data_IF_835350112222
#
_entry.id   IF_835350112222
#
_cell.length_a   1.000
_cell.length_b   1.000
_cell.length_c   1.000
_cell.angle_alpha   90.00
_cell.angle_beta   90.00
_cell.angle_gamma   90.00
#
_symmetry.space_group_name_H-M   'P 1'
#
loop_
_entity.id
_entity.type
_entity.pdbx_description
1 polymer ?
#
# COMPACT_ATOMS: atom_id res chain seq x y z
N UNK A 1 33.59 10.51 16.32
CA UNK A 1 32.27 10.26 16.18
C UNK A 1 31.76 9.39 15.00
N UNK A 2 30.59 8.03 15.57
CA UNK A 2 30.41 7.21 14.49
C UNK A 2 29.03 8.11 14.54
N UNK A 3 28.46 9.02 13.63
CA UNK A 3 27.19 8.73 12.71
C UNK A 3 26.60 7.77 12.84
N UNK A 4 25.98 7.59 13.63
CA UNK A 4 25.00 6.07 13.72
C UNK A 4 23.87 6.77 12.57
N UNK A 5 23.25 6.43 11.40
CA UNK A 5 22.31 6.55 10.83
C UNK A 5 21.32 5.42 10.88
N UNK A 6 20.33 5.66 11.04
CA UNK A 6 19.12 4.76 11.13
C UNK A 6 19.06 3.94 9.48
N UNK A 7 19.21 3.19 9.40
CA UNK A 7 18.93 2.62 7.72
C UNK A 7 17.51 2.59 7.66
N UNK A 8 17.06 2.51 6.58
CA UNK A 8 15.84 1.69 5.94
C UNK A 8 15.37 0.26 6.97
N UNK A 9 16.72 -0.26 6.81
CA UNK A 9 16.22 -2.03 6.83
C UNK A 9 15.88 -1.73 8.73
N UNK A 10 16.64 -1.09 9.51
CA UNK A 10 16.23 -1.45 11.13
C UNK A 10 14.58 -0.29 11.37
N UNK A 11 14.26 0.38 10.24
CA UNK A 11 12.82 0.66 10.77
C UNK A 11 11.68 -0.28 10.47
N UNK A 12 10.91 -0.66 11.56
CA UNK A 12 10.07 -1.86 11.49
C UNK A 12 9.28 -1.28 12.82
N UNK A 13 7.49 -1.27 11.86
CA UNK A 13 6.28 -0.81 12.89
C UNK A 13 5.32 -2.18 12.69
N UNK A 14 4.24 -1.90 13.57
CA UNK A 14 3.75 -2.77 13.81
C UNK A 14 2.21 -1.57 13.44
N UNK A 15 1.32 -2.00 12.37
CA UNK A 15 0.00 -1.49 12.17
C UNK A 15 -1.03 -2.38 12.10
N UNK A 16 -2.43 -1.44 11.94
CA UNK A 16 -3.52 -2.61 12.01
C UNK A 16 -4.12 -1.99 10.50
N UNK A 17 -5.09 -3.04 9.94
CA UNK A 17 -5.87 -2.40 8.78
C UNK A 17 -7.29 -2.08 9.05
N UNK A 18 -7.54 -0.92 8.28
CA UNK A 18 -8.78 -0.45 8.97
C UNK A 18 -10.82 -1.05 8.36
N UNK A 19 -9.77 -2.20 7.21
CA UNK A 19 -10.89 -3.05 7.71
C UNK A 19 -11.38 -4.49 8.27
N UNK A 20 -10.02 -4.61 9.16
CA UNK A 20 -10.51 -5.55 9.94
C UNK A 20 -11.54 -5.14 11.05
N UNK A 21 -12.74 -6.25 11.28
CA UNK A 21 -13.47 -5.95 11.96
C UNK A 21 -13.60 -5.80 13.73
N UNK A 22 -11.92 -5.66 13.87
CA UNK A 22 -11.76 -5.35 15.34
C UNK A 22 -11.76 -3.69 15.37
N UNK A 23 -11.66 -3.66 14.05
CA UNK A 23 -11.52 -1.67 14.20
C UNK A 23 -12.08 -0.49 13.58
N UNK A 24 -12.67 0.23 14.11
CA UNK A 24 -13.77 0.90 14.14
C UNK A 24 -13.58 2.67 14.02
N UNK A 25 -13.39 3.14 12.80
CA UNK A 25 -12.96 4.71 12.64
C UNK A 25 -13.96 5.08 11.40
N UNK A 26 -13.76 6.66 11.74
CA UNK A 26 -14.06 7.36 10.68
C UNK A 26 -13.42 7.32 9.19
N UNK A 27 -13.84 7.66 8.34
CA UNK A 27 -13.60 8.16 7.16
C UNK A 27 -11.96 9.19 7.03
N UNK A 28 -12.47 9.88 8.27
CA UNK A 28 -11.81 11.21 8.33
C UNK A 28 -10.26 10.38 8.89
N UNK A 29 -10.77 9.82 10.11
CA UNK A 29 -9.52 9.06 11.23
C UNK A 29 -8.95 8.12 10.30
N UNK A 30 -9.68 7.48 9.46
CA UNK A 30 -8.91 6.61 8.44
C UNK A 30 -7.94 7.10 7.68
N UNK A 31 -8.21 8.62 6.91
CA UNK A 31 -7.58 9.54 6.18
C UNK A 31 -6.11 9.74 7.33
N UNK A 32 -6.38 10.21 8.30
CA UNK A 32 -5.48 10.84 9.27
C UNK A 32 -4.37 9.37 9.75
N UNK A 33 -4.83 8.66 9.98
CA UNK A 33 -4.23 7.23 9.95
C UNK A 33 -3.48 6.92 8.98
N UNK A 34 -3.39 7.00 8.03
CA UNK A 34 -2.67 6.41 6.53
C UNK A 34 -2.01 7.26 6.38
N UNK A 35 -2.09 8.53 6.70
CA UNK A 35 -1.29 9.61 6.91
C UNK A 35 0.10 9.43 7.80
N UNK A 36 0.06 10.15 8.66
CA UNK A 36 0.55 10.10 10.08
C UNK A 36 0.90 7.77 10.53
N UNK A 37 0.52 7.42 10.78
CA UNK A 37 0.96 5.74 10.66
C UNK A 37 0.53 5.68 12.77
N UNK A 38 -0.15 6.62 13.00
CA UNK A 38 -0.23 6.62 14.46
C UNK A 38 -1.34 5.93 14.85
N UNK A 39 -1.19 4.91 15.65
CA UNK A 39 -2.57 4.30 15.93
C UNK A 39 -3.63 4.98 16.82
N UNK A 40 -3.20 6.36 17.37
CA UNK A 40 -4.19 7.07 17.90
C UNK A 40 -4.84 7.53 17.24
N UNK A 41 -4.65 7.90 16.22
CA UNK A 41 -5.85 8.21 14.92
C UNK A 41 -6.62 7.83 14.67
N UNK A 42 -6.59 6.61 14.77
CA UNK A 42 -7.95 5.42 14.84
C UNK A 42 -8.97 5.76 15.99
N UNK A 43 -10.17 5.02 15.60
CA UNK A 43 -11.08 5.36 16.92
C UNK A 43 -10.95 4.09 17.51
N UNK A 44 -12.14 3.51 17.90
CA UNK A 44 -11.65 1.96 18.49
C UNK A 44 -10.67 1.03 17.99
N UNK A 45 -9.62 0.50 18.35
CA UNK A 45 -9.06 -0.68 18.41
C UNK A 45 -8.95 -1.51 19.50
N UNK A 46 -9.39 -2.31 18.90
CA UNK A 46 -9.64 -3.80 19.84
C UNK A 46 -8.57 -4.69 19.75
N UNK A 47 -8.52 -5.44 21.05
CA UNK A 47 -6.99 -6.39 21.37
C UNK A 47 -6.99 -7.59 20.68
N UNK A 48 -8.05 -7.96 19.73
CA UNK A 48 -8.38 -8.89 18.87
C UNK A 48 -7.64 -8.11 16.95
N UNK A 49 -7.86 -7.17 17.12
CA UNK A 49 -7.18 -6.47 15.82
C UNK A 49 -6.17 -7.00 15.51
N UNK A 50 -6.13 -7.62 14.20
CA UNK A 50 -4.77 -8.43 13.14
C UNK A 50 -3.67 -7.29 12.93
N UNK A 51 -2.50 -7.37 14.04
CA UNK A 51 -1.49 -6.35 13.84
C UNK A 51 -0.78 -7.51 12.43
N UNK A 52 -0.18 -6.36 11.73
CA UNK A 52 1.05 -6.58 10.85
C UNK A 52 2.60 -5.88 11.14
N UNK A 53 3.56 -6.83 11.34
CA UNK A 53 5.15 -5.90 11.45
C UNK A 53 5.31 -5.55 9.70
N UNK A 54 5.59 -4.21 9.46
CA UNK A 54 6.29 -3.91 7.87
C UNK A 54 7.61 -3.52 8.34
N UNK A 55 8.62 -3.82 7.93
CA UNK A 55 9.51 -3.02 7.72
C UNK A 55 9.64 -2.13 6.63
N UNK A 56 10.44 -0.67 6.80
CA UNK A 56 10.81 0.44 5.54
C UNK A 56 11.52 -0.51 4.29
N UNK A 57 11.44 -0.44 2.87
CA UNK A 57 12.41 -0.34 2.27
C UNK A 57 13.12 0.81 1.59
N UNK A 58 14.77 -0.01 1.50
CA UNK A 58 15.18 1.09 1.12
C UNK A 58 15.31 1.40 -0.69
N UNK A 59 15.60 2.32 -1.19
CA UNK A 59 15.39 2.64 -2.70
C UNK A 59 15.44 1.44 -3.88
N UNK A 60 16.80 0.73 -3.67
CA UNK A 60 16.92 -0.84 -4.34
C UNK A 60 15.95 -1.78 -3.87
N UNK A 61 15.30 -2.10 -2.80
CA UNK A 61 14.38 -2.84 -2.86
C UNK A 61 13.18 -2.33 -3.44
N UNK A 62 12.80 -1.42 -3.55
CA UNK A 62 11.82 -0.88 -4.28
C UNK A 62 11.55 -0.57 -5.95
N UNK A 63 13.29 -0.27 -6.20
CA UNK A 63 13.49 -0.75 -7.79
C UNK A 63 13.33 -2.76 -8.02
N UNK A 64 13.57 -3.51 -6.88
CA UNK A 64 13.59 -4.47 -7.57
C UNK A 64 12.44 -4.91 -7.18
N UNK A 65 11.88 -4.48 -6.37
CA UNK A 65 9.85 -4.89 -6.36
C UNK A 65 9.40 -4.31 -7.81
N UNK A 66 9.61 -3.77 -8.32
CA UNK A 66 9.18 -2.77 -10.03
C UNK A 66 9.81 -3.66 -10.84
N UNK A 67 11.25 -4.14 -10.96
CA UNK A 67 11.98 -5.42 -12.10
C UNK A 67 11.06 -6.33 -11.71
N UNK A 68 11.33 -7.58 -10.62
CA UNK A 68 10.37 -8.53 -10.39
C UNK A 68 9.01 -8.28 -10.80
N UNK A 69 8.01 -7.07 -11.06
CA UNK A 69 6.60 -7.13 -11.30
C UNK A 69 6.65 -7.11 -13.04
N UNK A 70 7.29 -6.65 -13.36
CA UNK A 70 7.97 -7.06 -15.05
C UNK A 70 7.57 -5.50 -15.48
N UNK A 71 8.17 -5.53 -16.72
CA UNK A 71 8.10 -4.30 -17.71
C UNK A 71 6.67 -3.98 -17.72
N UNK A 72 6.34 -2.50 -17.55
CA UNK A 72 5.00 -2.03 -18.07
C UNK A 72 5.18 -2.15 -19.72
N UNK A 73 4.37 -2.82 -20.04
CA UNK A 73 4.77 -2.78 -21.43
C UNK A 73 3.96 -1.93 -22.98
N UNK A 74 3.21 -1.05 -22.22
CA UNK A 74 2.37 -0.14 -22.65
C UNK A 74 2.87 1.27 -22.35
N UNK A 75 2.19 1.94 -23.31
CA UNK A 75 2.52 3.62 -23.37
C UNK A 75 2.34 4.60 -21.91
N UNK A 76 2.57 5.53 -21.77
CA UNK A 76 2.49 6.32 -20.78
C UNK A 76 1.44 6.51 -20.36
N UNK A 77 0.36 6.31 -21.38
CA UNK A 77 -0.77 6.41 -21.73
C UNK A 77 -1.94 6.07 -20.14
N UNK A 78 -1.61 4.86 -19.88
CA UNK A 78 -2.12 4.11 -18.75
C UNK A 78 -1.64 4.97 -17.35
N UNK A 79 -0.41 5.29 -17.25
CA UNK A 79 -0.15 6.05 -15.69
C UNK A 79 -0.27 7.26 -15.70
N UNK A 80 -0.44 8.09 -17.15
CA UNK A 80 -1.08 9.60 -17.33
C UNK A 80 -2.94 9.43 -16.75
N UNK A 81 -2.96 8.61 -17.29
CA UNK A 81 -4.81 8.57 -17.03
C UNK A 81 -5.15 8.30 -16.19
N UNK A 82 -3.95 7.60 -14.75
CA UNK A 82 -4.20 7.06 -13.67
C UNK A 82 -3.94 8.30 -12.60
N UNK A 83 -3.13 9.13 -12.98
CA UNK A 83 -2.85 10.22 -12.08
C UNK A 83 -3.65 11.04 -12.29
N UNK A 84 -4.80 11.55 -13.83
CA UNK A 84 -5.34 12.52 -13.99
C UNK A 84 -6.72 11.63 -13.03
N UNK A 85 -6.90 10.63 -13.01
CA UNK A 85 -8.35 10.12 -12.51
C UNK A 85 -8.50 11.21 -11.54
N UNK A 86 -10.44 11.19 -11.45
CA UNK A 86 -9.99 12.22 -10.38
C UNK A 86 -10.49 11.24 -8.57
N UNK A 87 -10.58 12.07 -7.75
CA UNK A 87 -10.50 10.90 -6.26
C UNK A 87 -12.07 11.07 -5.98
N UNK A 88 -12.93 11.47 -6.28
CA UNK A 88 -14.64 11.21 -6.62
C UNK A 88 -15.09 10.49 -6.90
N UNK A 89 -15.94 9.74 -6.11
CA UNK A 89 -16.38 7.90 -6.64
C UNK A 89 -17.58 8.63 -8.12
N UNK A 90 -18.63 9.48 -7.69
CA UNK A 90 -19.48 9.69 -9.07
C UNK A 90 -18.10 10.40 -9.88
N UNK A 91 -18.06 11.37 -10.11
CA UNK A 91 -16.97 12.10 -10.78
C UNK A 91 -15.89 11.06 -11.14
N UNK A 92 -15.43 10.22 -10.57
CA UNK A 92 -14.09 8.60 -10.92
C UNK A 92 -15.20 7.89 -11.64
N UNK A 93 -16.33 8.00 -11.80
CA UNK A 93 -17.33 6.96 -12.82
C UNK A 93 -17.73 7.55 -13.81
N UNK A 94 -18.05 8.82 -14.20
CA UNK A 94 -18.29 9.74 -15.24
C UNK A 94 -16.86 10.14 -16.11
N UNK A 95 -15.69 9.90 -15.38
CA UNK A 95 -14.48 9.89 -16.53
C UNK A 95 -14.39 9.04 -16.64
N UNK A 96 -14.43 7.72 -16.30
CA UNK A 96 -14.44 6.51 -16.45
C UNK A 96 -14.99 5.93 -17.99
N UNK A 97 -16.21 6.58 -17.84
CA UNK A 97 -17.37 6.47 -19.01
C UNK A 97 -17.06 7.12 -19.82
N UNK A 98 -16.50 8.32 -19.63
CA UNK A 98 -15.90 9.03 -21.01
C UNK A 98 -14.52 8.54 -21.53
N UNK A 99 -13.44 7.51 -21.07
CA UNK A 99 -12.77 7.06 -21.95
C UNK A 99 -12.78 6.13 -23.10
N UNK A 100 -12.12 6.70 -24.29
CA UNK A 100 -12.04 5.39 -24.96
C UNK A 100 -11.83 4.06 -24.81
N UNK A 101 -11.87 2.91 -25.67
CA UNK A 101 -11.85 1.55 -25.56
C UNK A 101 -10.08 0.97 -24.91
N UNK A 102 -9.61 1.96 -25.67
CA UNK A 102 -8.12 2.06 -25.91
C UNK A 102 -7.40 2.44 -24.33
N UNK A 103 -8.02 4.14 -24.64
CA UNK A 103 -7.60 4.68 -22.87
C UNK A 103 -7.98 3.31 -21.85
N UNK A 104 -8.96 2.56 -21.51
CA UNK A 104 -9.55 1.70 -20.63
C UNK A 104 -8.47 0.35 -20.54
N UNK A 105 -8.41 -0.29 -21.83
CA UNK A 105 -7.41 -0.88 -21.40
C UNK A 105 -5.87 -0.26 -21.43
N UNK A 106 -5.69 0.48 -21.53
CA UNK A 106 -4.15 1.36 -21.31
C UNK A 106 -4.43 1.68 -19.77
N UNK A 107 -5.24 2.06 -19.01
CA UNK A 107 -5.78 2.17 -18.00
C UNK A 107 -5.48 0.82 -17.20
N UNK A 108 -6.32 -0.11 -17.65
CA UNK A 108 -6.57 -1.54 -16.73
C UNK A 108 -4.48 -2.27 -16.92
N UNK A 109 -4.16 -2.19 -18.01
CA UNK A 109 -3.03 -2.83 -17.89
C UNK A 109 -1.80 -2.13 -17.00
N UNK A 110 -2.06 -0.83 -16.74
CA UNK A 110 -1.53 -0.46 -15.52
C UNK A 110 -1.93 -0.54 -14.56
N UNK A 111 -2.75 -0.23 -14.08
CA UNK A 111 -3.82 -1.05 -12.63
C UNK A 111 -2.88 -2.44 -12.51
N UNK A 112 -2.81 -3.65 -13.18
CA UNK A 112 -2.31 -4.70 -13.69
C UNK A 112 -0.47 -4.52 -12.80
N UNK A 113 -0.27 -3.87 -13.50
CA UNK A 113 1.09 -3.78 -13.67
C UNK A 113 1.58 -3.04 -11.88
N UNK A 114 0.58 -1.87 -11.21
CA UNK A 114 0.75 -1.49 -10.09
C UNK A 114 0.46 -2.68 -9.00
N UNK A 115 -0.45 -2.99 -9.37
CA UNK A 115 -0.68 -4.76 -8.58
C UNK A 115 0.06 -5.15 -7.97
N UNK A 116 0.59 -6.22 -9.18
CA UNK A 116 2.25 -6.60 -9.18
C UNK A 116 3.33 -5.86 -7.97
N UNK A 117 3.11 -4.52 -8.37
CA UNK A 117 4.51 -4.05 -8.01
C UNK A 117 4.06 -3.99 -6.86
N UNK A 118 2.61 -3.68 -5.89
CA UNK A 118 2.47 -3.73 -4.47
C UNK A 118 2.63 -5.00 -3.92
N UNK A 119 2.26 -6.20 -4.65
CA UNK A 119 2.35 -7.50 -3.94
C UNK A 119 3.97 -7.65 -4.06
N UNK A 120 4.92 -7.69 -4.46
CA UNK A 120 6.28 -7.27 -4.33
C UNK A 120 6.81 -6.83 -3.47
N UNK A 121 6.16 -5.17 -3.19
CA UNK A 121 6.91 -4.51 -2.15
C UNK A 121 5.96 -4.74 -0.32
N UNK A 122 5.08 -5.18 -0.56
CA UNK A 122 4.55 -6.45 0.28
C UNK A 122 5.13 -7.48 1.21
N UNK A 123 5.65 -8.20 -0.27
CA UNK A 123 6.42 -9.19 -0.28
C UNK A 123 7.96 -9.47 0.09
N UNK A 124 8.34 -8.17 -0.06
CA UNK A 124 9.27 -7.32 0.59
C UNK A 124 9.91 -6.97 2.13
N UNK A 125 8.47 -6.54 2.44
CA UNK A 125 8.48 -5.42 3.62
C UNK A 125 7.59 -6.19 4.54
N UNK A 126 6.66 -6.96 4.62
CA UNK A 126 5.54 -7.57 5.17
C UNK A 126 6.61 -8.42 6.00
N UNK A 127 6.82 -8.50 7.65
CA UNK A 127 7.66 -9.67 8.13
C UNK A 127 6.44 -10.51 9.31
N UNK A 128 5.79 -10.35 9.88
CA UNK A 128 4.61 -11.11 10.50
C UNK A 128 3.31 -10.57 10.42
N UNK A 129 2.63 -11.48 10.61
CA UNK A 129 1.55 -11.05 11.07
C UNK A 129 0.53 -12.37 12.20
N UNK A 130 0.37 -11.05 13.52
CA UNK A 130 -0.23 -11.12 14.73
C UNK A 130 0.85 -11.86 15.65
N UNK A 131 2.47 -11.05 15.32
CA UNK A 131 3.39 -12.14 15.87
C UNK A 131 4.03 -13.09 15.38
N UNK A 132 3.39 -13.69 14.34
CA UNK A 132 4.40 -15.10 13.93
C UNK A 132 4.80 -14.69 12.51
N UNK A 133 6.16 -15.38 12.00
CA UNK A 133 6.41 -14.78 10.72
C UNK A 133 5.20 -15.36 9.51
N UNK A 134 5.40 -14.52 8.65
CA UNK A 134 4.10 -14.08 7.91
C UNK A 134 5.16 -14.26 6.17
N UNK A 135 4.07 -13.93 5.04
CA UNK A 135 4.04 -14.12 3.73
C UNK A 135 3.01 -13.64 3.57
N UNK A 136 3.39 -12.70 2.05
CA UNK A 136 2.37 -12.18 0.94
C UNK A 136 1.14 -13.05 1.05
N UNK A 137 1.41 -14.29 0.67
CA UNK A 137 0.42 -15.57 0.40
C UNK A 137 -0.16 -15.70 1.47
N UNK A 138 -0.20 -15.41 2.86
CA UNK A 138 -1.59 -15.39 4.03
C UNK A 138 -1.74 -14.05 3.29
N UNK A 139 -1.55 -12.81 2.64
CA UNK A 139 -2.14 -12.10 2.69
C UNK A 139 -3.38 -12.24 1.13
N UNK A 140 -3.06 -13.25 0.30
CA UNK A 140 -3.91 -13.83 -0.93
C UNK A 140 -4.59 -14.71 -0.57
N UNK A 141 -4.88 -15.30 0.73
CA UNK A 141 -5.52 -16.10 1.57
C UNK A 141 -6.82 -15.41 1.69
N UNK A 142 -7.18 -14.32 1.90
CA UNK A 142 -7.99 -13.07 2.45
C UNK A 142 -9.08 -13.25 1.35
N UNK A 143 -10.55 -13.63 2.10
CA UNK A 143 -11.66 -13.14 1.25
C UNK A 143 -12.51 -12.21 1.85
N UNK A 144 -13.36 -11.56 1.64
CA UNK A 144 -13.88 -11.44 -0.26
C UNK A 144 -12.58 -10.95 -0.67
N UNK A 145 -12.92 -10.44 -2.03
CA UNK A 145 -11.43 -10.21 -3.23
C UNK A 145 -10.81 -8.99 -2.55
N UNK A 146 -12.48 -8.08 -2.22
CA UNK A 146 -12.19 -6.69 -1.77
C UNK A 146 -11.84 -6.46 -0.87
N UNK A 147 -11.80 -7.18 0.52
CA UNK A 147 -10.85 -6.60 1.59
C UNK A 147 -9.61 -7.34 1.72
N UNK A 148 -9.07 -8.21 0.94
CA UNK A 148 -8.01 -8.46 0.37
C UNK A 148 -6.60 -7.59 -0.24
N UNK A 149 -7.71 -6.45 -1.60
CA UNK A 149 -7.27 -4.85 -1.73
C UNK A 149 -7.04 -4.32 -1.24
N UNK A 150 -7.90 -4.05 -0.10
CA UNK A 150 -7.74 -3.16 0.91
C UNK A 150 -6.78 -3.02 1.32
N UNK A 151 -6.67 -4.25 2.41
CA UNK A 151 -5.66 -5.12 2.99
C UNK A 151 -4.47 -4.53 2.46
N UNK A 152 -4.35 -5.08 0.90
CA UNK A 152 -3.15 -4.69 0.14
C UNK A 152 -2.75 -3.05 0.13
N UNK A 153 -3.51 -2.25 -0.57
CA UNK A 153 -3.81 -1.20 -0.56
C UNK A 153 -2.88 -0.52 0.94
N UNK A 154 -3.39 -0.75 1.58
CA UNK A 154 -3.52 -0.04 3.28
C UNK A 154 -1.66 -0.36 3.63
N UNK A 155 -1.08 -2.03 3.74
CA UNK A 155 -0.41 -2.35 3.73
C UNK A 155 0.68 -1.32 2.84
N UNK A 156 0.68 -1.23 1.68
CA UNK A 156 1.13 -0.54 0.80
C UNK A 156 1.50 1.31 0.96
N UNK A 157 0.53 1.92 1.80
CA UNK A 157 0.24 2.96 2.19
C UNK A 157 1.68 3.00 3.21
N UNK A 158 1.49 2.52 3.92
CA UNK A 158 2.16 2.52 5.48
C UNK A 158 3.74 2.41 5.26
N UNK A 159 3.70 1.48 3.92
CA UNK A 159 5.37 0.60 3.77
C UNK A 159 6.36 2.04 2.65
N UNK A 160 5.37 2.33 2.29
CA UNK A 160 5.58 4.38 1.30
C UNK A 160 5.78 4.99 2.19
N UNK A 161 5.05 5.39 2.92
CA UNK A 161 5.66 6.07 4.17
C UNK A 161 6.46 6.03 4.97
N UNK A 162 6.86 4.89 5.56
CA UNK A 162 7.93 4.50 6.62
C UNK A 162 9.31 4.32 5.33
N UNK A 163 8.96 4.05 4.46
CA UNK A 163 10.62 3.66 3.34
C UNK A 163 10.53 5.57 2.43
N UNK A 164 9.92 6.56 2.87
CA UNK A 164 10.11 7.83 2.76
C UNK A 164 11.19 8.72 3.70
N UNK A 165 10.02 8.18 4.91
CA UNK A 165 10.92 9.24 6.33
C UNK A 165 12.03 8.98 6.56
N UNK A 166 12.58 7.84 6.05
CA UNK A 166 13.68 7.37 6.08
C UNK A 166 14.64 8.47 5.38
N UNK A 167 14.49 8.61 4.33
CA UNK A 167 14.91 10.25 3.28
C UNK A 167 14.56 11.63 4.23
N UNK A 168 14.01 11.88 4.38
CA UNK A 168 13.44 13.14 4.97
C UNK A 168 14.22 13.20 6.17
N UNK A 169 14.47 12.43 7.08
CA UNK A 169 15.84 12.52 8.21
C UNK A 169 17.23 13.11 7.89
N UNK A 170 17.42 13.91 6.98
CA UNK A 170 18.19 14.71 6.79
C UNK A 170 18.18 15.98 6.60
#
# INVERSE_FOLDING_TARGET
MALTFLTSADLSIDIVVTCDKSVECSDEQRSAYLSSGDLNDLGEVKESATRFTIKALSPSEREEAEVRAGAYSRSELGRILWVESPSGTQEKARWHHALTDDERTAMADYQAYLSRVYAEMVRNSLTHIGGEPASVDQINLIRPDGHRLTVMAELVAHIQRISLLGIEGK
#
